data_IF_217771232053
#
_entry.id   IF_217771232053
#
_cell.length_a   1.000
_cell.length_b   1.000
_cell.length_c   1.000
_cell.angle_alpha   90.00
_cell.angle_beta   90.00
_cell.angle_gamma   90.00
#
_symmetry.space_group_name_H-M   'P 1'
#
loop_
_entity.id
_entity.type
_entity.pdbx_description
1 polymer ?
#
# COMPACT_ATOMS: atom_id res chain seq x y z
N UNK A 1 -19.58 -7.35 -0.92
CA UNK A 1 -18.99 -9.19 -0.53
C UNK A 1 -18.51 -9.45 0.65
N UNK A 2 -18.85 -10.38 1.59
CA UNK A 2 -17.88 -10.75 2.53
C UNK A 2 -17.30 -11.69 2.16
N UNK A 3 -15.22 -11.87 2.46
CA UNK A 3 -14.54 -12.52 1.84
C UNK A 3 -13.88 -12.99 3.20
N UNK A 4 -14.21 -14.37 3.15
CA UNK A 4 -13.77 -15.21 4.26
C UNK A 4 -12.18 -16.01 4.10
N UNK A 5 -11.32 -15.79 4.84
CA UNK A 5 -9.77 -16.00 5.00
C UNK A 5 -9.35 -17.13 5.86
N UNK A 6 -9.02 -18.12 5.51
CA UNK A 6 -8.37 -18.91 6.33
C UNK A 6 -6.60 -19.26 6.38
N UNK A 7 -6.14 -18.89 7.04
CA UNK A 7 -4.57 -18.85 7.03
C UNK A 7 -4.14 -20.61 7.56
N UNK A 8 -3.86 -21.06 7.22
CA UNK A 8 -3.44 -22.53 7.87
C UNK A 8 -1.51 -22.69 8.11
N UNK A 9 -1.25 -23.44 8.89
CA UNK A 9 -0.22 -23.80 9.50
C UNK A 9 0.72 -22.74 10.15
N UNK A 10 -0.32 -21.76 10.64
CA UNK A 10 0.27 -20.80 11.45
C UNK A 10 1.30 -21.38 12.86
N UNK A 11 2.63 -21.17 13.33
CA UNK A 11 2.93 -21.31 14.30
C UNK A 11 2.67 -20.99 15.42
N UNK A 12 2.42 -21.86 16.67
CA UNK A 12 1.79 -21.15 18.12
C UNK A 12 1.92 -19.95 18.48
N UNK A 13 3.25 -19.89 18.83
CA UNK A 13 3.88 -18.59 19.27
C UNK A 13 3.61 -17.20 18.13
N UNK A 14 3.62 -17.34 16.87
CA UNK A 14 3.28 -16.32 16.42
C UNK A 14 1.36 -16.23 15.94
N UNK A 15 0.65 -17.15 16.42
CA UNK A 15 -0.67 -16.93 16.67
C UNK A 15 -0.75 -16.31 18.33
N UNK A 16 -0.13 -16.42 19.16
CA UNK A 16 0.09 -16.26 20.46
C UNK A 16 0.54 -14.58 21.04
N UNK A 17 1.66 -14.28 20.09
CA UNK A 17 2.16 -12.84 19.62
C UNK A 17 0.74 -11.79 19.24
N UNK A 18 0.40 -12.56 18.37
CA UNK A 18 -1.19 -11.85 17.33
C UNK A 18 -1.88 -11.42 18.58
N UNK A 19 -2.05 -12.51 18.79
CA UNK A 19 -3.65 -12.45 20.11
C UNK A 19 -2.91 -11.43 21.10
N UNK A 20 -1.85 -11.09 22.17
CA UNK A 20 -1.42 -10.39 22.70
C UNK A 20 -1.36 -8.94 22.61
N UNK A 21 -0.67 -9.11 20.87
CA UNK A 21 -0.98 -7.95 20.29
C UNK A 21 -2.40 -6.85 20.08
N UNK A 22 -3.50 -7.71 19.84
CA UNK A 22 -4.68 -7.84 20.05
C UNK A 22 -5.41 -7.40 20.91
N UNK A 23 -4.96 -8.19 21.93
CA UNK A 23 -5.51 -7.84 23.47
C UNK A 23 -4.86 -6.53 24.15
N UNK A 24 -3.39 -6.12 23.75
CA UNK A 24 -3.52 -4.74 24.18
C UNK A 24 -3.94 -3.36 23.39
N UNK A 25 -4.20 -4.03 22.26
CA UNK A 25 -5.51 -2.68 21.61
C UNK A 25 -6.71 -2.65 21.82
N UNK A 26 -7.14 -3.80 22.49
CA UNK A 26 -8.79 -4.21 22.87
C UNK A 26 -9.53 -4.50 21.66
N UNK A 27 -8.42 -5.20 20.73
CA UNK A 27 -9.12 -5.47 19.93
C UNK A 27 -9.47 -6.80 19.45
N UNK A 28 -10.58 -8.01 19.06
CA UNK A 28 -10.27 -9.56 18.86
C UNK A 28 -9.68 -9.68 17.85
N UNK A 29 -8.99 -10.91 17.77
CA UNK A 29 -7.74 -11.37 16.79
C UNK A 29 -8.08 -11.55 15.29
N UNK A 30 -9.53 -10.81 14.79
CA UNK A 30 -9.74 -10.97 13.49
C UNK A 30 -9.84 -9.53 13.29
N UNK A 31 -10.37 -8.74 14.19
CA UNK A 31 -10.42 -7.27 14.06
C UNK A 31 -9.08 -6.88 13.81
N UNK A 32 -8.12 -7.06 14.54
CA UNK A 32 -6.91 -6.62 14.23
C UNK A 32 -6.04 -7.32 13.24
N UNK A 33 -6.41 -8.55 12.77
CA UNK A 33 -5.83 -9.31 11.33
C UNK A 33 -6.46 -8.54 10.43
N UNK A 34 -7.38 -8.54 10.52
CA UNK A 34 -8.64 -7.61 9.74
C UNK A 34 -7.62 -6.37 9.14
N UNK A 35 -7.01 -5.50 10.20
CA UNK A 35 -6.90 -3.94 10.34
C UNK A 35 -4.96 -3.84 9.57
N UNK A 36 -4.43 -5.15 9.95
CA UNK A 36 -3.51 -5.41 9.39
C UNK A 36 -3.21 -6.27 7.84
N UNK A 37 -4.34 -6.55 7.34
CA UNK A 37 -4.40 -6.71 5.79
C UNK A 37 -4.62 -5.59 4.93
N UNK A 38 -5.89 -4.92 5.45
CA UNK A 38 -5.65 -3.41 5.18
C UNK A 38 -4.83 -2.89 5.26
N UNK A 39 -3.90 -2.44 6.12
CA UNK A 39 -2.62 -1.85 5.79
C UNK A 39 -1.26 -2.50 4.97
N UNK A 40 -1.62 -3.50 4.32
CA UNK A 40 -0.62 -4.18 4.02
C UNK A 40 -1.30 -3.78 2.46
N UNK A 41 -3.08 -4.20 2.40
CA UNK A 41 -3.34 -4.01 0.99
C UNK A 41 -3.12 -2.25 0.60
N UNK A 42 -3.38 -1.35 1.29
CA UNK A 42 -3.03 0.00 1.41
C UNK A 42 -1.58 0.25 1.50
N UNK A 43 -0.72 -0.43 1.60
CA UNK A 43 0.77 0.08 0.45
C UNK A 43 0.65 -0.82 -0.15
N UNK A 44 0.65 -0.31 -1.58
CA UNK A 44 1.26 -1.25 -2.59
C UNK A 44 2.27 -1.22 -2.63
N UNK A 45 3.18 -2.79 -2.71
CA UNK A 45 5.18 -2.83 -2.87
C UNK A 45 5.24 -1.63 -3.70
N UNK A 46 6.61 -1.09 -3.33
CA UNK A 46 6.96 -0.08 -4.09
C UNK A 46 6.80 -0.62 -5.58
N UNK A 47 7.36 -1.41 -6.01
CA UNK A 47 7.48 -2.08 -7.41
C UNK A 47 5.82 -2.36 -7.94
N UNK A 48 4.70 -3.00 -7.51
CA UNK A 48 3.57 -2.75 -7.91
C UNK A 48 2.95 -1.06 -7.99
N UNK A 49 3.69 -0.27 -7.07
CA UNK A 49 3.21 1.13 -7.17
C UNK A 49 3.78 1.78 -8.46
N UNK A 50 4.95 1.56 -8.44
CA UNK A 50 6.10 1.78 -9.84
C UNK A 50 5.20 1.46 -10.88
N UNK A 51 5.31 -0.02 -10.78
CA UNK A 51 4.42 -0.55 -12.35
C UNK A 51 3.04 -0.03 -13.21
N UNK A 52 2.59 0.47 -11.89
CA UNK A 52 1.50 1.07 -11.78
C UNK A 52 1.16 2.80 -12.33
N UNK A 53 2.26 3.50 -12.04
CA UNK A 53 3.00 4.92 -12.21
C UNK A 53 3.37 4.65 -13.70
N UNK A 54 4.21 3.64 -13.95
CA UNK A 54 4.74 3.51 -15.50
C UNK A 54 3.63 2.95 -16.43
N UNK A 55 2.93 2.12 -16.34
CA UNK A 55 1.50 1.94 -17.27
C UNK A 55 0.93 3.31 -17.57
N UNK A 56 0.63 4.25 -16.11
CA UNK A 56 -0.20 5.87 -16.36
C UNK A 56 0.78 6.46 -17.34
N UNK A 57 1.99 6.73 -17.04
CA UNK A 57 2.82 7.64 -17.65
C UNK A 57 2.92 6.88 -19.01
N UNK A 58 2.99 5.91 -19.61
CA UNK A 58 2.59 5.25 -20.87
C UNK A 58 1.63 5.21 -21.43
N UNK A 59 0.45 5.52 -20.80
CA UNK A 59 -1.25 5.05 -21.46
C UNK A 59 -1.31 6.55 -21.70
N UNK A 60 -1.18 7.53 -20.51
CA UNK A 60 -1.72 9.28 -20.97
C UNK A 60 -0.91 9.88 -22.14
N UNK A 61 0.41 9.36 -22.72
CA UNK A 61 1.17 9.55 -23.94
C UNK A 61 1.52 11.41 -24.02
N UNK A 62 1.33 12.26 -22.38
CA UNK A 62 1.83 13.12 -22.13
C UNK A 62 3.26 12.96 -22.14
N UNK A 63 4.37 13.24 -22.72
CA UNK A 63 5.98 13.83 -21.96
C UNK A 63 6.22 15.06 -22.34
N UNK A 64 6.27 15.50 -20.76
CA UNK A 64 6.92 16.84 -20.50
C UNK A 64 8.61 16.62 -21.12
N UNK A 65 8.81 17.43 -21.85
CA UNK A 65 10.61 17.24 -22.26
C UNK A 65 11.42 17.91 -21.10
N UNK A 66 12.67 17.79 -20.39
CA UNK A 66 12.97 18.26 -19.63
C UNK A 66 13.16 19.90 -19.77
N UNK A 67 13.10 20.21 -21.01
CA UNK A 67 13.17 22.12 -21.43
C UNK A 67 12.11 22.67 -21.18
N UNK A 68 11.07 21.68 -21.37
CA UNK A 68 9.82 22.88 -21.23
C UNK A 68 9.70 22.81 -19.66
N UNK A 69 9.56 21.80 -19.13
CA UNK A 69 9.74 21.99 -17.34
C UNK A 69 10.83 22.82 -17.04
N UNK A 70 12.08 23.10 -17.10
CA UNK A 70 12.74 24.09 -16.84
C UNK A 70 12.25 25.73 -17.56
N UNK A 71 11.47 25.72 -18.74
CA UNK A 71 11.17 26.73 -19.15
C UNK A 71 9.32 27.28 -18.34
N UNK A 72 8.81 26.59 -17.88
CA UNK A 72 7.58 26.48 -17.26
C UNK A 72 8.16 26.95 -15.90
N UNK A 73 9.40 26.43 -15.16
CA UNK A 73 9.68 27.13 -14.03
C UNK A 73 10.06 28.32 -13.74
N UNK A 74 11.31 28.60 -14.92
CA UNK A 74 11.66 29.89 -15.16
C UNK A 74 10.61 31.19 -14.71
N UNK A 75 9.22 31.03 -15.45
CA UNK A 75 8.47 31.81 -16.16
C UNK A 75 7.30 31.57 -14.51
N UNK A 76 7.68 30.90 -13.58
CA UNK A 76 7.13 31.19 -12.57
C UNK A 76 7.66 31.79 -11.45
N UNK A 77 8.88 32.53 -11.69
CA UNK A 77 10.19 33.26 -10.75
C UNK A 77 9.75 34.48 -11.28
N UNK A 78 8.88 35.10 -12.85
CA UNK A 78 8.98 36.52 -12.74
C UNK A 78 7.92 37.03 -12.57
#
# INVERSE_FOLDING_TARGET
>A
MTVQITIRGVPEDVRDELAARAAAQRRSMQEYLRGELERIAARPSLDTWLREVQYRKTATGTHVGASEILQARDADRT
#
